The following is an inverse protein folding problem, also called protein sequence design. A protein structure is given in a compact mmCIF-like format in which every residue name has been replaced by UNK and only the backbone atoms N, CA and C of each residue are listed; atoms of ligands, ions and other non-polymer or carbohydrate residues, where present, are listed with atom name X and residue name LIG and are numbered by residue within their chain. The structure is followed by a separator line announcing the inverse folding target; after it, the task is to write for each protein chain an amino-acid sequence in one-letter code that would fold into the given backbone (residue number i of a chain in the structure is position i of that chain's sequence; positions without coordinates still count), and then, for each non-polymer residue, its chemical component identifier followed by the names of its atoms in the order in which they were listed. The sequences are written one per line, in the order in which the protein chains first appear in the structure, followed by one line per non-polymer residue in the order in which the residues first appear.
data_IF_126317875012
#
_entry.id   IF_126317875012
#
_cell.length_a   1.000
_cell.length_b   1.000
_cell.length_c   1.000
_cell.angle_alpha   90.00
_cell.angle_beta   90.00
_cell.angle_gamma   90.00
#
_symmetry.space_group_name_H-M   'P 1'
#
loop_
_entity.id
_entity.type
_entity.pdbx_description
1 polymer ?
#
# COMPACT_ATOMS: atom_id res chain seq x y z
N UNK A 1 1.03 -21.39 14.05
CA UNK A 1 1.86 -20.30 13.68
C UNK A 1 2.16 -19.58 15.59
N UNK A 2 3.63 -18.95 15.82
CA UNK A 2 2.78 -18.27 17.23
C UNK A 2 3.24 -17.04 16.62
N UNK A 3 1.94 -16.23 17.45
CA UNK A 3 1.32 -14.96 17.26
C UNK A 3 2.63 -13.88 16.96
N UNK A 4 3.73 -14.20 17.23
CA UNK A 4 4.77 -13.51 17.08
C UNK A 4 5.29 -13.65 15.52
N UNK A 5 5.54 -14.81 14.92
CA UNK A 5 5.90 -14.89 13.37
C UNK A 5 4.80 -14.46 12.74
N UNK A 6 3.51 -14.57 12.80
CA UNK A 6 2.80 -14.35 12.07
C UNK A 6 2.74 -12.21 12.15
N UNK A 7 2.67 -11.60 12.82
CA UNK A 7 3.19 -10.24 13.23
C UNK A 7 4.58 -10.17 12.34
N UNK A 8 5.64 -10.75 12.08
CA UNK A 8 6.57 -10.46 11.63
C UNK A 8 6.56 -10.94 9.84
N UNK A 9 5.52 -11.95 9.71
CA UNK A 9 5.12 -12.03 8.46
C UNK A 9 4.19 -10.63 7.64
N UNK A 10 3.70 -10.49 8.48
CA UNK A 10 2.77 -9.08 8.68
C UNK A 10 3.50 -7.66 8.08
N UNK A 11 4.44 -7.46 8.86
CA UNK A 11 5.46 -6.69 8.99
C UNK A 11 5.92 -6.41 7.95
N UNK A 12 7.09 -7.37 7.49
CA UNK A 12 7.57 -8.03 6.22
C UNK A 12 6.69 -7.34 4.69
N UNK A 13 5.66 -8.55 4.93
CA UNK A 13 5.04 -7.80 3.43
C UNK A 13 4.43 -6.36 3.72
N UNK A 14 4.28 -5.75 4.98
CA UNK A 14 3.91 -4.03 4.68
C UNK A 14 5.63 -3.04 3.90
N UNK A 15 6.33 -3.55 4.70
CA UNK A 15 7.64 -3.10 4.31
C UNK A 15 7.97 -3.60 2.59
N UNK A 16 7.79 -4.50 2.26
CA UNK A 16 7.89 -5.04 0.70
C UNK A 16 6.98 -4.10 0.24
N UNK A 17 5.88 -4.06 0.39
CA UNK A 17 4.69 -3.20 -0.35
C UNK A 17 5.53 -1.34 -0.72
N UNK A 18 5.65 -1.09 0.52
CA UNK A 18 5.81 0.49 1.02
C UNK A 18 6.95 0.68 0.40
N UNK A 19 8.18 -0.28 -0.42
CA UNK A 19 9.13 0.59 -0.78
C UNK A 19 8.81 -0.40 -2.36
N UNK A 20 8.27 -1.41 -2.68
CA UNK A 20 8.03 -1.89 -3.91
C UNK A 20 6.49 -1.00 -4.86
N UNK A 21 6.30 -0.57 -4.31
CA UNK A 21 4.62 0.48 -4.64
C UNK A 21 5.45 1.56 -5.28
N UNK A 22 6.07 2.78 -4.21
CA UNK A 22 6.68 3.34 -5.29
C UNK A 22 8.15 3.89 -5.72
N UNK A 23 8.76 2.50 -5.93
CA UNK A 23 9.87 2.01 -6.69
C UNK A 23 9.30 1.45 -8.01
N UNK A 24 8.15 0.96 -8.16
CA UNK A 24 7.07 0.77 -9.72
C UNK A 24 6.66 1.80 -10.05
N UNK A 25 5.98 2.65 -9.54
CA UNK A 25 5.05 3.87 -9.34
C UNK A 25 6.23 4.59 -10.27
N UNK A 26 7.44 4.99 -9.21
CA UNK A 26 8.48 5.62 -10.48
C UNK A 26 9.30 5.31 -11.20
N UNK A 27 9.21 3.89 -11.88
CA UNK A 27 9.87 3.49 -12.76
C UNK A 27 9.05 3.27 -13.92
N UNK A 28 7.71 2.72 -13.83
CA UNK A 28 6.88 2.60 -14.88
C UNK A 28 5.90 3.24 -15.38
N UNK A 29 5.40 4.36 -14.49
CA UNK A 29 4.04 5.40 -14.42
C UNK A 29 5.02 6.52 -15.19
N UNK A 30 4.89 7.24 -16.13
CA UNK A 30 5.36 8.38 -16.57
C UNK A 30 5.41 9.37 -15.90
N UNK A 31 6.53 10.42 -15.72
CA UNK A 31 6.39 11.37 -15.23
C UNK A 31 5.28 12.70 -14.83
N UNK A 32 4.67 12.57 -16.45
CA UNK A 32 3.99 13.85 -16.74
C UNK A 32 2.62 13.19 -15.83
N UNK A 33 2.11 11.61 -16.15
CA UNK A 33 1.11 11.45 -14.76
C UNK A 33 1.27 11.59 -13.35
N UNK A 34 2.49 11.25 -12.69
CA UNK A 34 2.72 11.23 -11.51
C UNK A 34 2.41 12.85 -11.32
N UNK A 35 2.91 13.71 -12.16
CA UNK A 35 2.46 15.46 -11.55
C UNK A 35 0.96 15.45 -11.83
N UNK A 36 0.29 14.54 -13.13
CA UNK A 36 -1.13 15.30 -12.66
C UNK A 36 -1.76 14.40 -11.50
N UNK A 37 -1.16 13.14 -11.33
CA UNK A 37 -1.58 12.98 -10.16
C UNK A 37 -1.54 13.60 -8.56
N UNK A 38 0.01 14.09 -8.32
CA UNK A 38 0.39 15.00 -7.68
C UNK A 38 -0.78 16.38 -7.84
N UNK A 39 -0.90 17.08 -8.59
CA UNK A 39 -1.86 18.00 -8.65
C UNK A 39 -3.20 17.99 -8.45
N UNK A 40 -4.27 16.75 -8.97
CA UNK A 40 -5.33 15.90 -7.97
C UNK A 40 -5.31 15.71 -6.51
N UNK A 41 -3.99 15.26 -5.97
CA UNK A 41 -4.04 14.84 -4.59
C UNK A 41 -3.59 16.23 -3.97
N UNK A 42 -3.09 17.38 -4.40
CA UNK A 42 -2.72 18.28 -3.80
C UNK A 42 -3.85 19.14 -4.24
N UNK A 43 -5.04 19.02 -4.15
CA UNK A 43 -6.38 19.59 -4.32
C UNK A 43 -6.04 21.19 -5.14
N UNK A 44 -5.32 20.50 -6.63
CA UNK A 44 -4.76 21.87 -7.17
C UNK A 44 -4.06 22.80 -6.44
N UNK A 45 -2.52 22.31 -5.76
CA UNK A 45 -2.09 23.26 -5.07
C UNK A 45 -1.54 23.99 -4.04
N UNK A 46 -2.91 23.40 -3.07
CA UNK A 46 -3.13 24.01 -1.88
C UNK A 46 -2.57 23.30 -0.58
N UNK A 47 -1.73 22.34 -1.06
CA UNK A 47 -0.74 22.22 -0.75
C UNK A 47 0.78 21.00 -1.09
N UNK A 48 2.04 20.93 -0.86
CA UNK A 48 3.25 20.98 -1.62
C UNK A 48 2.71 19.67 -2.31
N UNK A 49 2.94 19.76 -4.17
CA UNK A 49 2.79 18.83 -4.65
C UNK A 49 3.49 17.45 -4.37
N UNK A 50 5.00 17.47 -3.94
CA UNK A 50 5.72 15.75 -4.17
C UNK A 50 5.09 15.62 -2.19
N UNK A 51 4.79 16.75 -1.55
CA UNK A 51 4.51 15.71 0.04
C UNK A 51 3.20 14.93 -0.07
N UNK A 52 2.09 15.56 -1.06
CA UNK A 52 0.63 15.14 -1.30
C UNK A 52 1.26 13.44 -1.98
N UNK A 53 1.87 13.75 -3.39
CA UNK A 53 2.37 12.46 -3.47
C UNK A 53 2.95 11.38 -2.72
N UNK A 54 4.04 11.66 -2.10
CA UNK A 54 4.20 10.93 -1.07
C UNK A 54 3.34 10.16 -0.10
N UNK A 55 2.45 11.45 0.15
CA UNK A 55 1.29 10.54 1.50
C UNK A 55 0.56 9.71 0.53
N UNK A 56 0.16 9.86 -0.57
CA UNK A 56 -1.16 9.65 -1.04
C UNK A 56 -0.30 7.86 -1.38
N UNK A 57 0.66 7.64 -1.94
CA UNK A 57 1.75 6.81 -1.95
C UNK A 57 2.03 6.15 -0.87
N UNK A 58 2.22 6.46 0.14
CA UNK A 58 2.37 5.70 1.28
C UNK A 58 0.81 4.86 2.03
N UNK A 59 -0.19 5.59 1.87
CA UNK A 59 -1.71 5.57 2.74
C UNK A 59 -2.12 4.77 1.54
N UNK A 60 -1.87 4.44 0.35
CA UNK A 60 -2.02 3.41 -0.57
C UNK A 60 -1.62 2.35 -0.99
N UNK A 61 -0.14 2.27 -0.37
CA UNK A 61 0.67 0.99 0.07
C UNK A 61 -0.09 0.64 1.76
N UNK A 62 -0.16 1.39 2.28
CA UNK A 62 -1.29 0.64 3.91
C UNK A 62 -2.73 0.18 3.57
N UNK A 63 -3.30 0.73 2.87
CA UNK A 63 -4.49 0.23 1.95
C UNK A 63 -4.17 -0.94 1.66
N UNK A 64 -3.26 -0.81 0.60
CA UNK A 64 -2.94 -2.52 -0.30
C UNK A 64 -2.67 -3.72 1.20
N UNK A 65 -2.01 -2.79 1.81
CA UNK A 65 -1.15 -4.08 2.45
C UNK A 65 -2.14 -4.75 3.88
N UNK A 66 -3.16 -3.60 4.35
CA UNK A 66 -4.17 -4.28 5.14
C UNK A 66 -5.73 -4.80 3.91
N UNK A 67 -5.94 -4.44 2.81
CA UNK A 67 -6.38 -5.59 1.86
C UNK A 67 -6.11 -6.90 1.91
N UNK A 68 -4.58 -6.78 1.16
CA UNK A 68 -4.13 -8.08 1.31
C UNK A 68 -4.10 -8.97 2.58
N UNK A 69 -3.72 -8.82 3.50
CA UNK A 69 -4.25 -9.31 5.04
C UNK A 69 -5.50 -10.04 4.95
N UNK A 70 -6.37 -8.53 4.83
CA UNK A 70 -7.97 -8.72 5.30
C UNK A 70 -8.36 -10.21 4.10
N UNK A 71 -7.89 -9.99 3.14
CA UNK A 71 -8.32 -11.31 1.91
C UNK A 71 -7.82 -12.42 2.63
N UNK A 72 -6.34 -11.94 2.75
CA UNK A 72 -5.68 -13.51 3.16
C UNK A 72 -6.44 -14.49 4.42
N UNK A 73 -6.86 -13.76 5.53
CA UNK A 73 -8.07 -13.92 6.77
C UNK A 73 -8.83 -13.85 6.31
N UNK A 74 -9.84 -13.65 5.38
CA UNK A 74 -11.17 -13.78 5.10
C UNK A 74 -10.97 -15.62 3.86
N UNK A 75 -9.71 -15.63 3.23
CA UNK A 75 -9.97 -16.76 2.56
C UNK A 75 -9.10 -17.92 3.44
N UNK A 76 -8.54 -17.83 4.71
CA UNK A 76 -7.71 -18.64 5.37
C UNK A 76 -9.24 -19.29 6.53
N UNK A 77 -9.76 -18.15 7.11
CA UNK A 77 -11.46 -18.22 7.28
C UNK A 77 -12.14 -18.87 6.77
N UNK A 78 -12.68 -18.99 5.46
CA UNK A 78 -13.22 -19.86 4.46
C UNK A 78 -13.04 -20.84 4.06
N UNK A 79 -11.60 -21.06 4.20
CA UNK A 79 -10.85 -22.59 3.90
C UNK A 79 -11.24 -23.54 5.53
N UNK A 80 -11.31 -23.22 6.38
CA UNK A 80 -11.75 -23.95 7.70
C UNK A 80 -13.00 -24.54 7.58
N UNK A 81 -13.17 -25.86 7.70
CA UNK A 81 -14.43 -26.46 7.32
C UNK A 81 -14.64 -26.35 8.70
N UNK A 82 -16.36 -25.61 9.38
CA UNK A 82 -16.70 -25.04 10.29
C UNK A 82 -16.76 -27.04 10.88
N UNK A 83 -15.90 -26.93 12.09
CA UNK A 83 -16.25 -28.15 13.12
C UNK A 83 -17.23 -27.92 13.73
#
# INVERSE_FOLDING_TARGET
MSKTQLRLLYFITVIIYVVLIPWLMFHFIPPVYLVLLGFLVSFGQTFDLMLSLLVFMALFSAGLACLTVYMFKQWYASSRPEK
#
